data_IF_548278862608
#
_entry.id   IF_548278862608
#
_cell.length_a   1.000
_cell.length_b   1.000
_cell.length_c   1.000
_cell.angle_alpha   90.00
_cell.angle_beta   90.00
_cell.angle_gamma   90.00
#
_symmetry.space_group_name_H-M   'P 1'
#
loop_
_entity.id
_entity.type
_entity.pdbx_description
1 polymer ?
#
# COMPACT_ATOMS: atom_id res chain seq x y z
N UNK A 1 11.80 -13.29 -11.65
CA UNK A 1 10.39 -13.37 -12.66
C UNK A 1 9.70 -11.93 -12.84
N UNK A 2 9.56 -11.85 -13.89
CA UNK A 2 8.91 -10.66 -14.94
C UNK A 2 7.61 -10.48 -14.68
N UNK A 3 6.90 -9.24 -14.93
CA UNK A 3 5.59 -8.88 -14.74
C UNK A 3 5.23 -9.08 -16.50
N UNK A 4 4.54 -9.62 -16.83
CA UNK A 4 3.49 -10.00 -18.54
C UNK A 4 2.55 -8.78 -18.49
N UNK A 5 1.98 -8.73 -19.88
CA UNK A 5 0.75 -8.13 -19.77
C UNK A 5 0.17 -9.14 -21.35
N UNK A 6 -1.15 -9.00 -21.52
CA UNK A 6 -1.82 -10.03 -22.25
C UNK A 6 -3.21 -9.19 -22.40
N UNK A 7 -3.47 -9.28 -23.91
CA UNK A 7 -4.57 -9.22 -24.51
C UNK A 7 -5.70 -10.20 -24.54
N UNK A 8 -4.82 -11.59 -23.92
CA UNK A 8 -5.45 -13.05 -24.40
C UNK A 8 -5.06 -13.56 -25.14
N UNK A 9 -4.03 -12.95 -26.33
CA UNK A 9 -3.54 -13.73 -27.07
C UNK A 9 -2.34 -14.03 -26.85
N UNK A 10 -1.23 -15.31 -27.69
CA UNK A 10 0.04 -15.29 -27.68
C UNK A 10 0.58 -13.95 -28.34
N UNK A 11 0.15 -13.06 -29.15
CA UNK A 11 1.28 -12.21 -29.80
C UNK A 11 1.15 -11.16 -28.99
N UNK A 12 -0.39 -10.58 -28.11
CA UNK A 12 -0.28 -10.01 -27.30
C UNK A 12 -0.09 -9.97 -25.89
N UNK A 13 0.57 -11.38 -25.25
CA UNK A 13 1.30 -11.66 -24.55
C UNK A 13 2.61 -10.87 -24.46
N UNK A 14 2.80 -9.93 -23.90
CA UNK A 14 4.63 -9.51 -23.88
C UNK A 14 4.83 -9.38 -22.47
N UNK A 15 6.05 -9.46 -22.46
CA UNK A 15 6.68 -8.94 -21.49
C UNK A 15 6.70 -7.39 -20.96
N UNK A 16 6.08 -6.75 -20.02
CA UNK A 16 6.15 -5.39 -19.65
C UNK A 16 7.46 -4.96 -19.60
N UNK A 17 8.02 -4.58 -20.39
CA UNK A 17 9.20 -3.99 -21.07
C UNK A 17 10.45 -4.88 -20.07
N UNK A 18 11.21 -4.76 -20.22
CA UNK A 18 12.82 -5.42 -19.21
C UNK A 18 12.90 -4.67 -18.57
N UNK A 19 11.65 -4.38 -17.08
CA UNK A 19 11.97 -3.50 -16.48
C UNK A 19 13.09 -3.54 -15.16
N UNK A 20 13.57 -4.66 -16.01
CA UNK A 20 14.72 -5.42 -14.25
C UNK A 20 15.75 -5.86 -15.66
N UNK A 21 16.10 -5.61 -17.07
CA UNK A 21 17.03 -6.20 -17.72
C UNK A 21 18.04 -4.90 -17.99
N UNK A 22 18.79 -4.41 -17.11
CA UNK A 22 20.46 -3.76 -17.40
C UNK A 22 19.97 -2.61 -18.55
N UNK A 23 19.26 -1.54 -18.28
CA UNK A 23 19.68 -0.13 -19.10
C UNK A 23 17.97 0.31 -18.19
N UNK A 24 17.28 0.11 -17.73
CA UNK A 24 15.91 1.36 -17.06
C UNK A 24 16.94 2.04 -15.91
N UNK A 25 16.32 3.34 -16.34
CA UNK A 25 17.25 4.41 -15.79
C UNK A 25 15.80 4.31 -14.59
N UNK A 26 16.04 4.02 -13.42
CA UNK A 26 15.42 4.55 -12.39
C UNK A 26 15.70 6.39 -12.28
N UNK A 27 14.52 7.24 -12.58
CA UNK A 27 14.50 8.35 -12.33
C UNK A 27 14.31 8.55 -10.41
N UNK A 28 15.29 9.02 -9.45
CA UNK A 28 14.80 9.29 -8.43
C UNK A 28 14.04 10.65 -8.23
N UNK A 29 13.39 11.18 -7.28
CA UNK A 29 12.30 12.53 -6.80
C UNK A 29 13.45 13.52 -7.42
N UNK A 30 14.68 13.56 -6.89
CA UNK A 30 15.20 14.36 -7.46
C UNK A 30 16.11 14.67 -8.33
N UNK A 31 15.39 14.04 -9.42
CA UNK A 31 15.69 13.69 -11.10
C UNK A 31 17.44 13.15 -11.43
N UNK A 32 17.86 12.12 -9.74
CA UNK A 32 18.74 11.70 -10.85
C UNK A 32 18.72 10.00 -11.33
N UNK A 33 18.99 9.82 -12.31
CA UNK A 33 19.03 8.71 -12.70
C UNK A 33 20.11 7.67 -12.17
N UNK A 34 19.21 6.49 -12.00
CA UNK A 34 20.16 5.32 -12.07
C UNK A 34 19.86 3.96 -12.13
N UNK A 35 20.81 3.43 -12.91
CA UNK A 35 21.05 2.07 -13.77
C UNK A 35 20.43 1.07 -12.21
N UNK A 36 19.32 0.52 -12.26
CA UNK A 36 19.24 -0.62 -11.27
C UNK A 36 19.31 -1.65 -11.94
N UNK A 37 20.03 -2.86 -11.29
CA UNK A 37 19.88 -4.39 -11.33
C UNK A 37 19.26 -4.68 -10.87
N UNK A 38 17.43 -4.81 -11.02
CA UNK A 38 16.47 -5.37 -10.55
C UNK A 38 16.42 -6.67 -10.32
N UNK A 39 17.46 -7.26 -10.56
CA UNK A 39 17.42 -9.18 -10.09
C UNK A 39 17.60 -9.19 -8.99
N UNK A 40 16.01 -9.83 -8.11
CA UNK A 40 15.66 -10.07 -6.98
C UNK A 40 15.18 -9.24 -6.35
N UNK A 41 14.27 -7.92 -7.10
CA UNK A 41 13.12 -7.30 -6.36
C UNK A 41 12.00 -7.74 -6.14
N UNK A 42 12.09 -9.10 -7.00
CA UNK A 42 10.60 -9.54 -6.27
C UNK A 42 9.09 -9.17 -6.33
N UNK A 43 8.52 -7.96 -7.30
CA UNK A 43 7.82 -7.43 -7.31
C UNK A 43 6.61 -8.02 -6.83
N UNK A 44 5.42 -7.42 -6.19
CA UNK A 44 4.38 -7.78 -6.14
C UNK A 44 2.92 -6.94 -5.47
N UNK A 45 1.95 -7.26 -5.19
CA UNK A 45 0.61 -6.24 -5.03
C UNK A 45 0.91 -5.23 -6.49
N UNK A 46 0.60 -5.34 -7.52
CA UNK A 46 0.30 -4.83 -8.73
C UNK A 46 -0.87 -4.29 -8.65
N UNK A 47 -1.30 -2.80 -8.50
CA UNK A 47 -2.74 -2.03 -8.57
C UNK A 47 -2.69 -0.83 -9.27
N UNK A 48 -3.62 -0.77 -9.85
CA UNK A 48 -3.70 0.30 -10.76
C UNK A 48 -4.49 1.18 -9.87
N UNK A 49 -3.89 2.96 -10.41
CA UNK A 49 -4.77 4.29 -10.23
C UNK A 49 -5.01 4.62 -10.85
N UNK A 50 -5.54 5.58 -11.87
CA UNK A 50 -5.69 6.38 -13.09
C UNK A 50 -4.19 5.62 -14.26
N UNK A 51 -3.59 6.56 -14.58
CA UNK A 51 -2.74 5.86 -15.18
C UNK A 51 -1.58 5.69 -15.13
N UNK A 52 -1.54 5.33 -13.45
CA UNK A 52 -0.21 4.27 -12.87
C UNK A 52 -0.99 3.31 -12.38
N UNK A 53 0.58 2.16 -12.49
CA UNK A 53 0.35 1.21 -12.10
C UNK A 53 1.13 1.11 -10.67
N UNK A 54 0.74 0.73 -9.52
CA UNK A 54 2.03 0.59 -8.50
C UNK A 54 2.27 -0.82 -8.11
N UNK A 55 3.38 -0.88 -7.54
CA UNK A 55 3.55 -1.85 -6.92
C UNK A 55 5.09 -2.08 -5.75
N UNK A 56 4.68 -2.89 -5.19
CA UNK A 56 5.97 -2.92 -3.95
C UNK A 56 7.02 -4.09 -4.85
N UNK A 57 7.92 -3.16 -4.74
CA UNK A 57 9.41 -4.26 -4.66
C UNK A 57 10.80 -3.69 -4.53
N UNK A 58 11.97 -4.75 -4.14
CA UNK A 58 13.31 -3.98 -4.08
C UNK A 58 14.03 -3.62 -4.74
N UNK A 59 14.93 -2.77 -4.28
CA UNK A 59 15.48 -1.87 -5.79
C UNK A 59 17.25 -1.87 -4.53
N UNK A 60 17.82 -2.45 -5.49
CA UNK A 60 18.97 -2.39 -5.63
C UNK A 60 19.78 -1.29 -6.38
N UNK A 61 19.52 0.24 -6.09
CA UNK A 61 20.29 1.32 -6.69
C UNK A 61 21.15 1.45 -6.91
N UNK A 62 22.16 0.42 -6.71
CA UNK A 62 23.60 0.21 -7.68
C UNK A 62 24.75 1.29 -7.39
N UNK A 63 26.11 0.81 -6.60
CA UNK A 63 27.33 1.38 -6.49
C UNK A 63 27.41 2.32 -5.64
N UNK A 64 26.55 3.57 -5.82
CA UNK A 64 26.85 4.54 -5.05
C UNK A 64 25.82 4.83 -3.96
N UNK A 65 24.56 4.40 -4.14
CA UNK A 65 23.35 4.60 -2.93
C UNK A 65 22.87 3.32 -2.60
N UNK A 66 22.33 3.12 -1.79
CA UNK A 66 21.99 2.37 -0.51
C UNK A 66 21.19 1.49 -1.23
N UNK A 67 21.16 0.01 -1.35
CA UNK A 67 19.51 -0.41 -1.22
C UNK A 67 18.35 0.27 -0.33
N UNK A 68 17.90 0.59 -1.13
CA UNK A 68 16.40 1.21 -0.20
C UNK A 68 15.25 -0.18 0.22
N UNK A 69 16.12 -1.14 0.41
CA UNK A 69 14.90 -2.35 0.93
C UNK A 69 13.59 -2.50 -0.38
N UNK A 70 12.64 -2.56 0.67
CA UNK A 70 11.19 -3.35 -0.09
C UNK A 70 10.35 -1.76 0.03
N UNK A 71 10.36 -0.96 -1.06
CA UNK A 71 9.55 0.53 -1.35
C UNK A 71 8.60 0.73 -2.59
N UNK A 72 7.95 1.45 -2.13
CA UNK A 72 6.69 1.51 -3.29
C UNK A 72 7.28 2.28 -4.83
N UNK A 73 6.83 1.57 -5.57
CA UNK A 73 7.26 1.90 -6.71
C UNK A 73 5.88 2.50 -7.81
N UNK A 74 5.96 3.06 -9.20
CA UNK A 74 5.01 3.38 -10.20
C UNK A 74 5.61 3.48 -11.73
N UNK A 75 5.25 2.71 -12.32
CA UNK A 75 5.13 2.77 -13.90
C UNK A 75 3.75 3.54 -14.29
N UNK A 76 3.95 5.22 -15.01
CA UNK A 76 2.87 5.44 -15.75
C UNK A 76 2.56 4.77 -16.86
N UNK A 77 1.81 4.47 -16.84
CA UNK A 77 1.59 4.00 -18.22
C UNK A 77 0.70 4.48 -19.61
N UNK A 78 0.54 6.48 -19.71
CA UNK A 78 0.27 6.97 -20.51
C UNK A 78 1.90 7.30 -21.17
N UNK A 79 3.27 6.74 -20.04
CA UNK A 79 4.67 7.44 -20.51
C UNK A 79 5.09 6.60 -19.96
N UNK A 80 5.16 5.12 -20.80
CA UNK A 80 5.85 4.67 -20.17
C UNK A 80 7.22 4.70 -20.50
N UNK A 81 7.55 5.44 -21.02
CA UNK A 81 9.05 5.51 -21.71
C UNK A 81 10.01 5.97 -20.39
N UNK A 82 9.42 6.71 -19.59
CA UNK A 82 9.79 6.80 -18.40
C UNK A 82 10.50 6.20 -17.14
N UNK A 83 10.07 4.58 -17.81
CA UNK A 83 10.52 3.41 -16.66
C UNK A 83 9.53 3.20 -15.35
N UNK A 84 9.95 2.65 -14.61
CA UNK A 84 9.41 2.34 -13.14
C UNK A 84 10.42 3.63 -12.68
N UNK A 85 9.53 3.92 -11.56
CA UNK A 85 10.27 5.18 -10.40
C UNK A 85 10.02 4.57 -9.08
N UNK A 86 11.02 4.57 -8.16
CA UNK A 86 10.54 4.72 -6.59
C UNK A 86 9.96 6.08 -6.28
N UNK A 87 8.65 5.67 -5.48
CA UNK A 87 7.51 6.74 -5.51
C UNK A 87 8.39 7.68 -4.39
N UNK A 88 8.47 6.53 -3.31
CA UNK A 88 9.69 7.27 -2.24
C UNK A 88 10.20 6.30 -0.91
N UNK A 89 11.33 6.55 -0.81
CA UNK A 89 12.31 5.36 0.14
C UNK A 89 11.29 5.85 1.79
N UNK A 90 10.32 5.15 2.08
CA UNK A 90 9.44 5.57 2.93
C UNK A 90 10.02 4.81 4.57
N UNK A 91 10.98 3.83 4.09
CA UNK A 91 12.01 3.59 5.50
C UNK A 91 13.34 3.85 5.42
N UNK A 92 13.93 4.96 5.26
CA UNK A 92 15.06 5.23 4.62
C UNK A 92 15.84 4.39 4.78
N UNK A 93 16.61 3.82 3.84
CA UNK A 93 18.39 3.26 3.71
C UNK A 93 17.54 1.56 3.18
N UNK A 94 18.41 0.81 4.11
CA UNK A 94 18.35 -0.67 3.34
C UNK A 94 16.91 -1.40 4.10
N UNK A 95 15.84 -0.64 4.90
CA UNK A 95 14.81 -1.34 5.58
C UNK A 95 14.23 -1.21 5.11
N UNK A 96 13.22 -2.34 4.51
CA UNK A 96 11.83 -2.55 4.06
C UNK A 96 10.61 -1.79 4.58
N UNK A 97 9.71 -1.08 4.18
CA UNK A 97 8.74 -0.23 4.57
C UNK A 97 7.87 -1.01 4.30
N UNK A 98 7.94 -2.62 3.47
CA UNK A 98 6.86 -3.39 2.78
C UNK A 98 5.49 -2.52 2.33
N UNK A 99 5.51 -2.01 1.44
CA UNK A 99 3.95 -1.37 1.14
C UNK A 99 3.06 -2.55 -0.01
N UNK A 100 1.87 -2.43 1.35
CA UNK A 100 0.62 -3.78 0.75
C UNK A 100 -0.79 -3.30 0.91
N UNK A 101 -1.36 -3.96 0.31
CA UNK A 101 -3.12 -4.20 0.38
C UNK A 101 -3.45 -2.41 -0.01
N UNK A 102 -3.08 -2.48 -1.14
CA UNK A 102 -3.44 -1.61 -1.78
C UNK A 102 -5.28 -1.29 -2.37
N UNK A 103 -5.76 -0.41 -2.07
CA UNK A 103 -7.01 0.17 -2.63
C UNK A 103 -7.05 1.61 -2.98
N UNK A 104 -7.60 1.98 -4.47
CA UNK A 104 -8.13 3.38 -4.81
C UNK A 104 -8.68 4.11 -3.98
N UNK A 105 -8.60 5.33 -4.15
CA UNK A 105 -9.91 6.24 -3.46
C UNK A 105 -9.42 7.61 -3.97
N UNK A 106 -10.50 8.20 -4.55
CA UNK A 106 -10.34 9.84 -4.92
C UNK A 106 -9.19 10.57 -6.12
N UNK A 107 -8.82 9.32 -6.67
CA UNK A 107 -7.49 9.53 -7.46
C UNK A 107 -6.13 9.20 -6.35
N UNK A 108 -6.42 9.18 -5.38
CA UNK A 108 -5.02 8.46 -4.08
C UNK A 108 -5.16 6.83 -4.24
N UNK A 109 -3.97 6.08 -4.09
CA UNK A 109 -3.55 5.51 -3.46
C UNK A 109 -3.18 4.87 -1.91
N UNK A 110 -4.14 4.21 -0.89
CA UNK A 110 -3.99 4.38 0.22
C UNK A 110 -3.63 2.88 0.30
N UNK A 111 -2.73 2.81 0.91
CA UNK A 111 -2.24 1.20 1.09
C UNK A 111 -0.93 1.07 2.68
N UNK A 112 -0.65 0.12 3.22
CA UNK A 112 0.36 -0.47 4.61
C UNK A 112 1.69 -0.30 4.47
N UNK A 113 2.03 0.90 5.51
CA UNK A 113 3.87 0.66 5.33
C UNK A 113 4.22 1.09 7.07
N UNK A 114 5.45 0.55 6.83
CA UNK A 114 6.30 1.12 7.80
C UNK A 114 7.22 1.62 7.37
N UNK A 115 7.52 3.24 8.41
CA UNK A 115 8.54 3.92 7.99
C UNK A 115 9.64 3.65 9.41
N UNK A 116 10.15 2.90 9.31
CA UNK A 116 10.88 2.47 10.87
C UNK A 116 11.01 3.06 12.32
N UNK A 117 9.44 4.07 12.27
CA UNK A 117 9.18 5.27 13.42
C UNK A 117 7.44 4.91 14.08
N UNK A 118 7.22 4.59 13.19
CA UNK A 118 5.82 5.13 13.45
C UNK A 118 4.72 3.38 13.57
N UNK A 119 5.66 2.39 13.01
CA UNK A 119 5.53 1.23 12.94
C UNK A 119 4.05 1.35 11.79
N UNK A 120 3.50 -0.39 11.56
CA UNK A 120 2.51 -0.75 10.39
C UNK A 120 1.59 0.66 10.48
N UNK A 121 1.19 1.46 9.26
CA UNK A 121 0.65 2.13 9.54
C UNK A 121 -0.65 2.56 8.32
N UNK A 122 -1.57 3.49 7.93
CA UNK A 122 -1.94 3.85 6.85
C UNK A 122 -1.78 4.84 6.44
N UNK A 123 -1.19 4.97 5.04
CA UNK A 123 -0.30 5.84 4.45
C UNK A 123 -1.51 5.91 2.59
N UNK A 124 -0.93 7.28 2.23
CA UNK A 124 -1.21 7.32 0.56
C UNK A 124 -0.59 7.76 0.40
N UNK A 125 -0.62 7.87 -0.95
CA UNK A 125 0.15 8.22 -2.03
C UNK A 125 -0.64 8.78 -3.35
N UNK A 126 -0.11 10.16 -3.80
CA UNK A 126 -0.73 10.93 -5.45
C UNK A 126 0.29 10.09 -6.63
N UNK A 127 1.34 9.66 -6.06
CA UNK A 127 2.29 9.10 -7.04
C UNK A 127 3.54 9.83 -6.82
N UNK A 128 3.74 10.88 -6.22
CA UNK A 128 4.60 11.99 -5.65
C UNK A 128 5.56 11.87 -4.21
N UNK A 129 6.85 11.89 -4.35
CA UNK A 129 7.13 11.71 -2.68
C UNK A 129 6.45 12.75 -2.12
N UNK A 130 6.29 13.70 -2.50
CA UNK A 130 5.32 14.96 -1.73
C UNK A 130 4.03 14.76 -0.98
N UNK A 131 3.39 14.00 -2.23
CA UNK A 131 1.95 13.53 -1.67
C UNK A 131 2.00 11.92 -1.08
N UNK A 132 3.30 11.33 -0.63
CA UNK A 132 3.22 10.38 -0.01
C UNK A 132 3.60 10.25 1.20
N UNK A 133 2.68 10.03 1.83
CA UNK A 133 2.95 10.31 3.31
C UNK A 133 1.64 9.45 4.49
N UNK A 134 2.09 9.76 5.88
CA UNK A 134 1.20 8.72 6.61
C UNK A 134 -0.25 9.49 6.61
N UNK A 135 -1.49 8.87 7.06
CA UNK A 135 -2.70 9.44 6.79
C UNK A 135 -3.02 9.47 8.38
N UNK A 136 -2.40 8.34 8.85
CA UNK A 136 -3.02 8.85 10.92
C UNK A 136 -1.55 7.66 11.49
N UNK A 137 -1.15 8.07 12.20
CA UNK A 137 -0.29 6.85 13.41
C UNK A 137 -1.69 6.68 14.55
N UNK A 138 -2.01 5.37 13.73
CA UNK A 138 -3.55 4.78 14.69
C UNK A 138 -3.25 4.33 16.17
N UNK A 139 -1.99 3.24 16.21
CA UNK A 139 -1.25 2.51 17.36
C UNK A 139 -0.68 3.77 17.89
N UNK A 140 -0.28 4.01 18.80
CA UNK A 140 0.84 4.94 19.99
C UNK A 140 1.65 4.63 19.78
N UNK A 141 2.64 5.30 19.99
CA UNK A 141 4.46 4.77 20.58
C UNK A 141 5.40 3.90 19.57
N UNK A 142 4.70 4.30 18.37
CA UNK A 142 5.64 3.57 17.12
C UNK A 142 5.40 1.81 17.38
N UNK A 143 4.19 1.47 18.09
CA UNK A 143 3.20 0.34 17.50
C UNK A 143 2.58 0.31 16.42
N UNK A 144 2.27 -0.41 15.74
CA UNK A 144 1.89 -1.01 14.30
C UNK A 144 0.26 -0.99 14.64
N UNK A 145 -0.13 -0.53 13.96
CA UNK A 145 -1.93 -0.63 14.04
C UNK A 145 -2.52 -1.74 12.47
N UNK A 146 -1.69 -2.58 12.03
CA UNK A 146 -1.55 -3.14 10.80
C UNK A 146 -2.96 -2.80 10.28
N UNK A 147 -2.82 -1.69 9.56
CA UNK A 147 -4.05 -1.83 8.66
C UNK A 147 -4.17 -2.90 7.84
N UNK A 148 -5.60 -3.59 7.77
CA UNK A 148 -5.82 -4.93 7.39
C UNK A 148 -6.53 -4.96 5.94
N UNK A 149 -7.44 -5.82 5.23
CA UNK A 149 -8.38 -5.19 4.19
C UNK A 149 -8.77 -4.08 4.34
N UNK A 150 -9.15 -3.41 3.14
CA UNK A 150 -9.67 -1.84 2.98
C UNK A 150 -10.35 -1.93 1.63
N UNK A 151 -11.77 -0.77 2.26
CA UNK A 151 -12.62 -1.03 0.60
C UNK A 151 -12.99 0.22 0.71
N UNK A 152 -13.13 1.07 -0.19
CA UNK A 152 -13.08 2.72 -0.85
C UNK A 152 -14.98 2.51 -0.96
N UNK A 153 -15.92 3.17 -0.35
CA UNK A 153 -17.34 3.24 -0.74
C UNK A 153 -17.88 5.20 -0.93
N UNK A 154 -17.66 5.14 -1.94
CA UNK A 154 -17.89 6.77 -2.42
C UNK A 154 -16.24 7.05 -1.60
N UNK A 155 -16.45 8.69 -1.07
CA UNK A 155 -15.11 9.54 -0.67
C UNK A 155 -14.51 8.70 0.83
N UNK A 156 -15.00 7.87 0.92
CA UNK A 156 -14.62 6.51 2.43
C UNK A 156 -14.14 5.82 2.12
N UNK A 157 -12.92 5.82 2.78
CA UNK A 157 -11.88 4.36 2.97
C UNK A 157 -12.42 3.76 4.35
N UNK A 158 -12.88 2.81 4.02
CA UNK A 158 -13.27 1.59 5.61
C UNK A 158 -12.01 0.62 5.29
N UNK A 159 -11.66 -0.42 6.78
CA UNK A 159 -10.51 -0.65 6.86
C UNK A 159 -10.45 -1.27 7.94
N UNK A 160 -9.76 -2.89 8.70
CA UNK A 160 -9.54 -3.21 9.89
C UNK A 160 -8.13 -2.43 10.58
N UNK A 161 -8.01 -2.24 11.66
CA UNK A 161 -6.74 -1.51 12.44
C UNK A 161 -6.93 -1.65 13.88
N UNK A 162 -5.89 -1.86 14.68
CA UNK A 162 -6.02 -2.11 15.85
C UNK A 162 -5.33 -0.94 16.50
N UNK A 163 -5.82 -0.22 17.52
CA UNK A 163 -5.22 1.19 18.24
C UNK A 163 -4.46 0.68 19.44
N UNK A 164 -3.94 -0.74 19.27
CA UNK A 164 -3.64 -1.22 20.78
C UNK A 164 -4.51 -1.03 22.40
N UNK A 165 -5.82 -0.87 22.14
CA UNK A 165 -6.76 -0.47 22.75
C UNK A 165 -8.03 -1.51 23.04
N UNK A 166 -8.40 -1.20 21.49
CA UNK A 166 -9.78 -1.80 21.34
C UNK A 166 -9.35 -3.20 20.43
N UNK A 167 -8.43 -3.75 20.18
CA UNK A 167 -8.59 -4.93 19.48
C UNK A 167 -8.78 -4.44 17.84
N UNK A 168 -8.49 -5.73 17.14
CA UNK A 168 -9.04 -5.24 15.54
C UNK A 168 -9.96 -4.89 15.22
N UNK A 169 -10.37 -3.47 15.24
CA UNK A 169 -11.80 -3.19 14.74
C UNK A 169 -12.12 -2.70 13.42
N UNK A 170 -12.97 -2.09 12.88
CA UNK A 170 -13.47 -1.35 11.42
C UNK A 170 -13.37 -0.08 12.34
N UNK A 171 -12.43 0.31 10.96
CA UNK A 171 -12.07 2.23 11.16
C UNK A 171 -12.44 2.70 9.77
N UNK A 172 -12.48 4.02 9.49
CA UNK A 172 -13.11 4.65 8.42
C UNK A 172 -11.76 5.96 8.57
N UNK A 173 -11.63 6.36 7.15
CA UNK A 173 -10.84 7.56 6.55
C UNK A 173 -11.41 8.53 5.53
N UNK A 174 -11.05 9.42 5.48
CA UNK A 174 -11.53 10.26 3.95
C UNK A 174 -10.04 10.67 3.18
N UNK A 175 -8.94 10.20 3.95
CA UNK A 175 -7.66 10.23 3.82
C UNK A 175 -7.07 11.48 4.47
N UNK A 176 -7.30 12.06 5.13
CA UNK A 176 -6.77 12.98 6.54
C UNK A 176 -6.70 12.31 7.95
N UNK A 177 -5.90 12.95 8.54
CA UNK A 177 -5.81 12.32 9.81
C UNK A 177 -6.99 12.99 10.88
N UNK A 178 -7.63 14.27 10.64
CA UNK A 178 -8.62 14.36 11.36
C UNK A 178 -9.92 13.89 10.72
N UNK A 179 -10.32 12.86 9.75
CA UNK A 179 -11.42 12.15 9.16
C UNK A 179 -10.76 10.66 9.23
N UNK A 180 -10.07 10.57 10.33
CA UNK A 180 -9.31 9.31 10.15
C UNK A 180 -9.84 8.16 11.63
N UNK A 181 -10.97 7.47 12.11
CA UNK A 181 -11.54 7.10 13.31
C UNK A 181 -11.91 6.01 13.52
N UNK A 182 -11.91 5.15 14.63
CA UNK A 182 -12.51 3.95 15.19
C UNK A 182 -14.14 4.13 14.42
N UNK A 183 -14.86 3.39 14.13
CA UNK A 183 -15.96 2.84 13.48
C UNK A 183 -17.21 2.83 14.63
N UNK A 184 -16.48 1.74 15.25
CA UNK A 184 -17.02 1.05 16.56
C UNK A 184 -16.21 0.24 16.85
N UNK A 185 -16.22 0.02 18.03
CA UNK A 185 -15.20 -0.65 19.14
C UNK A 185 -16.56 -1.98 19.11
N UNK A 186 -16.51 -3.11 18.14
CA UNK A 186 -17.74 -4.20 18.27
C UNK A 186 -17.99 -5.35 19.05
N UNK A 187 -16.11 -5.74 19.61
CA UNK A 187 -16.39 -6.47 20.72
C UNK A 187 -15.89 -5.40 21.90
N UNK A 188 -16.15 -5.19 22.66
CA UNK A 188 -16.22 -3.75 23.73
C UNK A 188 -14.77 -4.62 24.27
N UNK A 189 -13.96 -3.66 24.45
CA UNK A 189 -12.39 -3.76 25.26
C UNK A 189 -11.12 -4.64 24.22
N UNK A 190 -10.25 -5.05 24.69
CA UNK A 190 -9.03 -5.24 23.56
C UNK A 190 -9.63 -6.78 22.90
N UNK A 191 -10.44 -6.77 22.74
CA UNK A 191 -11.07 -8.06 21.94
C UNK A 191 -11.02 -7.88 20.45
N UNK A 192 -10.49 -8.68 19.42
CA UNK A 192 -10.84 -8.11 17.81
C UNK A 192 -12.64 -8.00 17.44
N UNK A 193 -13.13 -7.08 16.69
CA UNK A 193 -14.90 -7.08 16.29
C UNK A 193 -14.47 -8.62 15.09
N UNK A 194 -13.77 -8.70 14.42
CA UNK A 194 -13.35 -9.85 13.65
C UNK A 194 -13.73 -9.90 12.17
N UNK A 195 -13.80 -8.10 11.67
CA UNK A 195 -14.28 -7.71 11.00
C UNK A 195 -13.79 -8.48 9.65
N UNK A 196 -14.27 -9.17 8.35
CA UNK A 196 -14.21 -9.77 7.69
C UNK A 196 -15.12 -9.26 6.64
N UNK A 197 -14.86 -10.12 5.09
CA UNK A 197 -15.77 -10.09 3.55
C UNK A 197 -16.29 -8.80 3.67
N UNK A 198 -15.68 -7.54 3.36
CA UNK A 198 -16.03 -6.46 2.96
C UNK A 198 -16.24 -6.12 1.56
N UNK A 199 -17.75 -5.68 1.69
CA UNK A 199 -18.29 -5.13 0.37
C UNK A 199 -19.08 -4.12 0.08
N UNK A 200 -18.49 -3.30 -0.93
CA UNK A 200 -19.25 -2.76 -1.15
C UNK A 200 -20.56 -2.34 -1.92
N UNK A 201 -21.97 -2.24 -1.82
CA UNK A 201 -23.06 -2.45 -2.70
C UNK A 201 -24.29 -1.26 -2.26
N UNK A 202 -24.43 -0.52 -3.38
CA UNK A 202 -25.45 0.56 -3.10
C UNK A 202 -25.08 2.00 -2.77
N UNK A 203 -23.75 1.89 -2.56
CA UNK A 203 -23.35 3.57 -1.59
C UNK A 203 -22.90 2.59 -0.24
N UNK A 204 -23.33 1.41 0.24
CA UNK A 204 -23.28 0.95 1.46
C UNK A 204 -22.16 0.06 1.90
N UNK A 205 -21.35 -0.08 3.01
CA UNK A 205 -20.72 -1.20 3.74
C UNK A 205 -21.48 -2.04 4.11
N UNK A 206 -21.22 -3.74 3.60
CA UNK A 206 -21.71 -4.94 3.99
C UNK A 206 -20.32 -5.67 4.69
N UNK A 207 -20.07 -6.15 5.53
CA UNK A 207 -19.12 -6.99 6.06
C UNK A 207 -20.10 -8.37 7.54
N UNK A 208 -18.68 -9.03 8.03
CA UNK A 208 -19.48 -9.84 8.80
C UNK A 208 -18.42 -9.53 9.88
N UNK A 209 -19.07 -9.43 11.34
CA UNK A 209 -17.99 -8.86 12.45
C UNK A 209 -18.81 -10.05 13.80
N UNK A 210 -17.52 -10.24 14.69
CA UNK A 210 -17.98 -10.87 15.61
C UNK A 210 -19.33 -10.62 16.55
N UNK A 211 -20.20 -10.90 17.04
CA UNK A 211 -21.13 -10.47 18.50
C UNK A 211 -20.46 -10.61 19.73
N UNK A 212 -19.80 -11.40 19.94
CA UNK A 212 -19.29 -11.54 21.48
C UNK A 212 -17.87 -12.37 21.15
N UNK A 213 -16.55 -11.87 22.34
CA UNK A 213 -15.94 -12.41 21.90
C UNK A 213 -15.28 -13.98 21.92
N UNK A 214 -14.44 -14.58 20.89
CA UNK A 214 -14.51 -15.43 20.56
C UNK A 214 -13.80 -16.62 21.74
N UNK A 215 -14.46 -17.71 21.85
CA UNK A 215 -14.61 -18.37 22.97
C UNK A 215 -15.65 -18.41 24.00
N UNK A 216 -16.39 -17.50 24.54
CA UNK A 216 -17.74 -17.30 24.97
C UNK A 216 -18.80 -17.62 23.95
N UNK A 217 -18.64 -19.17 25.05
CA UNK A 217 -20.16 -19.87 24.09
C UNK A 217 -21.07 -19.38 25.08
N UNK A 218 -22.39 -19.25 24.52
CA UNK A 218 -23.64 -18.85 24.71
C UNK A 218 -24.29 -20.35 25.50
#
# INVERSE_FOLDING_TARGET
>A
EEPHTSDGTVSGTVQLVDLFYGNTDLVTPNGGSVTADLVGSQPSDFTRSGNNIYFSAKADIGAVLTDVGRELFVLNISSPAGGVQLVKDINFGSDDSSPSLFEEMGGELFFTADDGISGMELWKTDGTDAGTMIVSNIAANGSSSWPGQKISVGDTLYFTANDGISGYELWKSNGTYSGTSLVKDIVAGPSDGGVTNMLEFDGELYFIAHTSPPGVGT
#
